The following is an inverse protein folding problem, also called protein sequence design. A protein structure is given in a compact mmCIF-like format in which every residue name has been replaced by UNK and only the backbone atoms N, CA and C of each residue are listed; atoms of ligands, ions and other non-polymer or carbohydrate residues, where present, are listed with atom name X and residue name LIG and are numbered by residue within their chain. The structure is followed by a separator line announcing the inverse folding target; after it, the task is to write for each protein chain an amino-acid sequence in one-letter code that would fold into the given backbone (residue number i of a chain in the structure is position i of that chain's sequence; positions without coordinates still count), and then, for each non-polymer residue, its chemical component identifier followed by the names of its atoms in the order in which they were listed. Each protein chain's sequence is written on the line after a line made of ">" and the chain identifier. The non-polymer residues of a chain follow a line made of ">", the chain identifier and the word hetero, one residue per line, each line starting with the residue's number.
data_IF_503007690615
#
_entry.id   IF_503007690615
#
_cell.length_a   1.000
_cell.length_b   1.000
_cell.length_c   1.000
_cell.angle_alpha   90.00
_cell.angle_beta   90.00
_cell.angle_gamma   90.00
#
_symmetry.space_group_name_H-M   'P 1'
#
loop_
_entity.id
_entity.type
_entity.pdbx_description
1 polymer ?
#
# COMPACT_ATOMS: atom_id res chain seq x y z
N UNK A 1 -9.52 19.22 14.47
CA UNK A 1 -8.70 18.36 13.10
C UNK A 1 -7.44 19.21 12.70
N UNK A 2 -7.73 20.34 12.08
CA UNK A 2 -6.93 21.07 11.57
C UNK A 2 -5.56 21.61 12.40
N UNK A 3 -5.83 22.42 12.70
CA UNK A 3 -4.35 22.33 14.55
C UNK A 3 -3.35 21.04 13.90
N UNK A 4 -3.83 20.12 14.13
CA UNK A 4 -3.25 18.70 14.65
C UNK A 4 -2.63 18.50 13.35
N UNK A 5 -3.34 18.82 11.72
CA UNK A 5 -2.90 18.14 10.63
C UNK A 5 -1.75 19.53 10.44
N UNK A 6 -1.33 20.97 10.50
CA UNK A 6 -0.39 21.36 9.92
C UNK A 6 0.78 21.31 11.27
N UNK A 7 0.93 20.45 12.10
CA UNK A 7 1.46 20.99 13.13
C UNK A 7 1.71 19.28 13.45
N UNK A 8 1.32 18.12 12.86
CA UNK A 8 1.62 16.68 13.22
C UNK A 8 1.62 15.81 11.94
N UNK A 9 0.82 16.54 10.84
CA UNK A 9 1.15 16.14 9.47
C UNK A 9 2.88 16.01 9.04
N UNK A 10 3.29 17.28 9.01
CA UNK A 10 4.60 17.56 8.32
C UNK A 10 5.63 16.62 9.45
N UNK A 11 5.64 15.84 10.32
CA UNK A 11 6.50 15.23 11.24
C UNK A 11 6.01 13.88 10.95
N UNK A 12 5.03 13.69 10.46
CA UNK A 12 5.08 11.89 9.73
C UNK A 12 5.50 11.94 8.14
N UNK A 13 4.79 12.93 7.29
CA UNK A 13 5.16 13.13 6.19
C UNK A 13 6.10 14.60 6.07
N UNK A 14 7.82 14.12 5.97
CA UNK A 14 8.64 15.03 6.22
C UNK A 14 9.27 15.48 4.74
N UNK A 15 10.73 15.82 4.85
CA UNK A 15 11.55 15.85 3.88
C UNK A 15 12.37 14.78 3.07
N UNK A 16 12.44 13.79 4.53
CA UNK A 16 13.32 11.98 4.09
C UNK A 16 11.94 11.15 3.33
N UNK A 17 10.73 11.56 3.50
CA UNK A 17 9.81 10.82 2.37
C UNK A 17 9.29 11.57 1.27
N UNK A 18 9.78 12.25 1.17
CA UNK A 18 9.74 13.19 -0.39
C UNK A 18 11.15 12.82 -0.70
N UNK A 19 12.22 12.74 -0.10
CA UNK A 19 13.42 12.23 -0.69
C UNK A 19 13.24 10.69 -1.54
N UNK A 20 12.70 9.47 -0.34
CA UNK A 20 12.42 8.16 -0.90
C UNK A 20 11.62 8.10 -2.32
N UNK A 21 10.69 9.31 -2.04
CA UNK A 21 9.79 8.94 -2.88
C UNK A 21 10.13 9.51 -4.57
N UNK A 22 11.55 10.75 -4.44
CA UNK A 22 12.11 10.74 -5.83
C UNK A 22 13.05 9.77 -5.99
N UNK A 23 13.43 8.96 -4.97
CA UNK A 23 14.13 8.00 -5.31
C UNK A 23 13.79 7.07 -6.30
N UNK A 24 12.32 6.22 -5.46
CA UNK A 24 11.52 5.44 -6.12
C UNK A 24 10.59 6.12 -7.98
N UNK A 25 10.64 7.11 -7.93
CA UNK A 25 10.20 8.30 -8.98
C UNK A 25 12.17 7.35 -10.09
N UNK A 26 12.74 7.67 -9.99
CA UNK A 26 14.44 7.62 -10.61
C UNK A 26 14.80 5.96 -10.77
N UNK A 27 14.01 5.00 -9.74
CA UNK A 27 13.82 4.10 -9.82
C UNK A 27 12.72 3.50 -10.99
N UNK A 28 11.96 3.87 -11.32
CA UNK A 28 11.02 3.74 -12.03
C UNK A 28 11.61 4.10 -13.21
N UNK A 29 11.97 5.23 -13.90
CA UNK A 29 12.43 5.99 -15.04
C UNK A 29 13.66 5.34 -15.62
N UNK A 30 14.52 4.71 -14.41
CA UNK A 30 15.13 3.96 -14.79
C UNK A 30 15.40 2.89 -15.57
N UNK A 31 14.33 2.35 -15.32
CA UNK A 31 13.45 1.22 -15.64
C UNK A 31 13.99 -0.26 -14.79
N UNK A 32 14.72 0.25 -13.62
CA UNK A 32 15.23 -0.67 -12.74
C UNK A 32 13.89 -1.46 -11.79
N UNK A 33 12.97 -0.68 -11.64
CA UNK A 33 11.26 -1.35 -10.91
C UNK A 33 10.90 -2.76 -11.90
N UNK A 34 10.81 -1.87 -13.22
CA UNK A 34 10.55 -2.46 -14.23
C UNK A 34 11.59 -4.17 -14.51
N UNK A 35 12.74 -4.09 -14.15
CA UNK A 35 13.40 -5.26 -14.54
C UNK A 35 13.00 -6.05 -12.99
N UNK A 36 13.06 -5.68 -12.11
CA UNK A 36 13.00 -6.09 -11.05
C UNK A 36 11.82 -7.01 -11.04
N UNK A 37 10.45 -6.58 -11.27
CA UNK A 37 9.37 -6.95 -11.81
C UNK A 37 8.57 -8.25 -12.75
N UNK A 38 10.23 -7.75 -13.45
CA UNK A 38 10.02 -8.78 -14.81
C UNK A 38 10.56 -10.29 -14.31
N UNK A 39 11.65 -9.87 -13.91
CA UNK A 39 12.53 -11.07 -13.24
C UNK A 39 11.55 -12.01 -11.78
N UNK A 40 10.82 -11.12 -11.24
CA UNK A 40 10.37 -12.12 -10.37
C UNK A 40 8.94 -12.66 -11.04
N UNK A 41 8.40 -12.10 -11.76
CA UNK A 41 7.47 -12.79 -12.36
C UNK A 41 7.53 -13.95 -13.27
N UNK A 42 8.62 -13.80 -14.13
CA UNK A 42 9.52 -14.77 -14.54
C UNK A 42 9.59 -16.16 -13.18
N UNK A 43 10.54 -15.52 -12.11
CA UNK A 43 10.37 -16.63 -11.21
C UNK A 43 9.03 -17.20 -10.25
N UNK A 44 8.10 -17.18 -10.88
CA UNK A 44 6.91 -17.54 -11.03
C UNK A 44 5.50 -16.86 -9.44
N UNK A 45 6.49 -15.23 -9.29
CA UNK A 45 6.03 -14.64 -8.06
C UNK A 45 6.50 -15.01 -6.86
N UNK A 46 7.13 -15.92 -6.17
CA UNK A 46 7.39 -16.55 -4.95
C UNK A 46 7.47 -15.33 -3.90
N UNK A 47 8.28 -14.46 -4.22
CA UNK A 47 8.11 -13.10 -3.26
C UNK A 47 7.22 -12.55 -3.11
N UNK A 48 6.32 -11.85 -3.97
CA UNK A 48 5.15 -11.29 -4.40
C UNK A 48 4.11 -11.95 -3.55
N UNK A 49 4.24 -13.24 -4.14
CA UNK A 49 3.11 -14.00 -3.26
C UNK A 49 3.11 -14.19 -1.52
N UNK A 50 4.03 -14.19 -1.04
CA UNK A 50 3.83 -14.16 -0.06
C UNK A 50 3.92 -13.12 0.53
N UNK A 51 4.29 -11.63 0.06
CA UNK A 51 3.81 -10.77 0.52
C UNK A 51 2.76 -10.13 0.61
N UNK A 52 2.02 -11.12 -0.69
CA UNK A 52 0.61 -10.60 -0.62
C UNK A 52 -0.14 -11.42 0.95
N UNK A 53 0.26 -12.88 0.81
CA UNK A 53 -0.55 -13.58 1.94
C UNK A 53 -0.17 -12.79 3.35
N UNK A 54 1.45 -12.46 3.57
CA UNK A 54 1.45 -11.43 5.02
C UNK A 54 0.40 -10.27 5.05
N UNK A 55 0.23 -9.65 4.01
CA UNK A 55 -0.97 -8.40 3.94
C UNK A 55 -2.32 -8.87 4.20
N UNK A 56 -2.70 -9.80 3.41
CA UNK A 56 -4.14 -10.64 3.84
C UNK A 56 -4.07 -11.04 5.16
N UNK A 57 -3.31 -11.84 5.94
CA UNK A 57 -3.19 -12.10 7.44
C UNK A 57 -2.77 -10.59 8.32
N UNK A 58 -2.80 -9.68 7.83
CA UNK A 58 -2.79 -8.14 8.83
C UNK A 58 -4.16 -8.13 9.76
N UNK A 59 -3.92 -7.96 10.96
CA UNK A 59 -5.15 -8.00 11.82
C UNK A 59 -6.06 -7.15 11.41
N UNK A 60 -5.87 -5.95 10.77
CA UNK A 60 -6.77 -4.98 10.02
C UNK A 60 -7.82 -5.61 9.04
N UNK A 61 -7.47 -6.82 8.50
CA UNK A 61 -8.12 -7.05 7.48
C UNK A 61 -9.46 -8.15 7.89
N UNK A 62 -9.06 -8.85 9.08
CA UNK A 62 -10.13 -9.46 10.18
C UNK A 62 -10.83 -8.18 10.90
N UNK A 63 -10.51 -7.08 11.40
CA UNK A 63 -11.53 -6.45 12.14
C UNK A 63 -12.41 -5.71 10.96
N UNK A 64 -11.53 -4.92 9.92
CA UNK A 64 -12.40 -4.28 9.37
C UNK A 64 -13.20 -4.96 7.65
N UNK A 65 -12.86 -6.50 7.74
CA UNK A 65 -13.81 -7.05 7.47
C UNK A 65 -15.13 -7.67 7.83
N UNK A 66 -15.08 -7.55 9.46
CA UNK A 66 -16.06 -7.33 10.19
C UNK A 66 -16.98 -6.42 10.14
N UNK A 67 -16.53 -5.07 10.78
CA UNK A 67 -17.05 -3.25 10.19
C UNK A 67 -17.83 -3.64 9.24
N UNK A 68 -16.89 -3.72 8.10
CA UNK A 68 -17.62 -3.59 6.53
C UNK A 68 -18.71 -4.67 6.54
N UNK A 69 -18.86 -5.61 7.14
CA UNK A 69 -20.06 -6.28 7.03
C UNK A 69 -21.55 -6.08 7.92
N UNK A 70 -20.93 -5.34 8.63
CA UNK A 70 -22.10 -4.56 9.16
C UNK A 70 -22.57 -3.15 8.40
N UNK A 71 -21.81 -3.16 7.89
CA UNK A 71 -22.22 -1.59 7.03
C UNK A 71 -23.27 -1.82 5.92
N UNK A 72 -24.65 -1.86 5.95
CA UNK A 72 -25.50 -2.47 4.51
C UNK A 72 -25.44 -1.58 3.36
N UNK A 73 -24.93 -0.26 3.86
CA UNK A 73 -24.62 0.31 2.18
C UNK A 73 -23.15 0.61 1.30
N UNK A 74 -22.54 -0.94 2.35
CA UNK A 74 -21.31 -1.31 1.53
C UNK A 74 -21.40 -1.97 0.32
N UNK A 75 -22.55 -2.92 0.40
CA UNK A 75 -23.11 -4.02 -0.08
C UNK A 75 -22.99 -3.38 -1.32
N UNK A 76 -22.67 -3.54 -2.54
CA UNK A 76 -23.03 -3.31 -3.84
C UNK A 76 -24.66 -3.68 -4.06
N UNK A 77 -25.43 -2.49 -4.88
CA UNK A 77 -26.80 -2.62 -5.35
C UNK A 77 -27.06 -4.34 -5.96
N UNK A 78 -27.46 -4.75 -5.75
CA UNK A 78 -27.94 -6.38 -6.34
C UNK A 78 -28.61 -6.44 -7.61
N UNK A 79 -27.64 -6.33 -8.34
CA UNK A 79 -28.05 -6.78 -9.49
C UNK A 79 -29.49 -8.02 -9.71
#
# INVERSE_FOLDING_TARGET
>A
AEYGDYTRGPRIIDDRTKAEMKKILSEIQSGQFAREWVLENQAHRAGFLAMRKRDADHPIEEVGGRLRKMMAWIKPPRE
#
